data_IF_681153564882
#
_entry.id   IF_681153564882
#
_cell.length_a   1.000
_cell.length_b   1.000
_cell.length_c   1.000
_cell.angle_alpha   90.00
_cell.angle_beta   90.00
_cell.angle_gamma   90.00
#
_symmetry.space_group_name_H-M   'P 1'
#
loop_
_entity.id
_entity.type
_entity.pdbx_description
1 polymer ?
#
# COMPACT_ATOMS: atom_id res chain seq x y z
N UNK A 1 -2.37 -11.26 10.39
CA UNK A 1 -1.13 -11.99 11.91
C UNK A 1 0.06 -12.71 10.90
N UNK A 2 -0.34 -13.85 9.55
CA UNK A 2 0.97 -14.61 9.45
C UNK A 2 2.03 -13.68 8.57
N UNK A 3 1.49 -12.85 8.01
CA UNK A 3 2.55 -12.10 6.67
C UNK A 3 3.48 -11.46 7.77
N UNK A 4 3.44 -10.48 9.03
CA UNK A 4 4.10 -10.07 9.77
C UNK A 4 5.08 -10.80 10.41
N UNK A 5 5.30 -12.41 10.75
CA UNK A 5 6.19 -13.25 10.94
C UNK A 5 6.32 -14.04 9.98
N UNK A 6 6.31 -13.35 8.60
CA UNK A 6 6.64 -14.21 7.79
C UNK A 6 8.46 -14.24 8.13
N UNK A 7 9.25 -15.13 7.78
CA UNK A 7 10.35 -15.45 7.36
C UNK A 7 11.01 -14.91 6.05
N UNK A 8 9.95 -14.59 5.07
CA UNK A 8 10.45 -14.06 3.58
C UNK A 8 11.04 -12.87 3.90
N UNK A 9 10.25 -12.32 4.69
CA UNK A 9 10.80 -10.94 5.19
C UNK A 9 12.59 -10.67 5.22
N UNK A 10 13.00 -11.65 5.74
CA UNK A 10 14.17 -11.53 5.91
C UNK A 10 15.33 -11.78 4.92
N UNK A 11 14.86 -12.12 3.26
CA UNK A 11 15.19 -12.43 2.19
C UNK A 11 14.72 -12.02 1.08
N UNK A 12 14.23 -10.56 0.96
CA UNK A 12 13.80 -10.02 0.00
C UNK A 12 14.59 -8.67 -0.52
N UNK A 13 14.68 -9.11 -1.73
CA UNK A 13 15.47 -7.93 -2.08
C UNK A 13 15.48 -7.43 -3.76
N UNK A 14 14.33 -7.80 -4.29
CA UNK A 14 13.80 -7.03 -5.25
C UNK A 14 12.32 -6.60 -4.96
N UNK A 15 11.99 -5.24 -5.55
CA UNK A 15 11.11 -4.09 -4.98
C UNK A 15 10.16 -5.31 -5.85
N UNK A 16 9.79 -5.57 -6.76
CA UNK A 16 8.65 -6.82 -7.15
C UNK A 16 8.20 -7.38 -5.70
N UNK A 17 9.13 -8.25 -5.80
CA UNK A 17 8.72 -9.05 -4.92
C UNK A 17 8.22 -8.82 -3.29
N UNK A 18 8.76 -7.69 -3.16
CA UNK A 18 8.47 -6.93 -1.61
C UNK A 18 6.73 -6.74 -1.63
N UNK A 19 6.45 -5.77 -2.97
CA UNK A 19 5.21 -5.17 -3.07
C UNK A 19 4.68 -6.36 -2.70
N UNK A 20 4.32 -7.88 -3.92
CA UNK A 20 3.57 -8.96 -3.29
C UNK A 20 3.71 -9.29 -1.64
N UNK A 21 4.21 -9.66 -1.07
CA UNK A 21 4.59 -9.61 -0.03
C UNK A 21 3.81 -8.90 0.74
N UNK A 22 4.12 -7.28 0.51
CA UNK A 22 3.83 -6.38 1.16
C UNK A 22 2.06 -5.97 1.11
N UNK A 23 2.11 -6.30 0.39
CA UNK A 23 -0.21 -6.53 0.26
C UNK A 23 -0.94 -6.63 0.88
N UNK A 24 0.09 -7.68 1.63
CA UNK A 24 -0.52 -9.09 2.39
C UNK A 24 -0.05 -8.63 4.37
N UNK A 25 0.99 -7.79 4.20
CA UNK A 25 1.45 -7.36 5.40
C UNK A 25 0.97 -6.14 6.03
N UNK A 26 0.71 -4.97 4.99
CA UNK A 26 0.01 -3.81 5.30
C UNK A 26 -1.73 -3.81 5.64
N UNK A 27 -2.16 -4.81 5.68
CA UNK A 27 -2.79 -5.11 5.69
C UNK A 27 -4.70 -4.41 4.55
N UNK A 28 -4.06 -4.70 3.24
CA UNK A 28 -5.25 -3.84 2.23
C UNK A 28 -6.62 -4.77 2.39
N UNK A 29 -6.42 -6.04 2.33
CA UNK A 29 -8.36 -7.14 2.60
C UNK A 29 -8.75 -6.46 4.02
N UNK A 30 -7.66 -6.10 5.14
CA UNK A 30 -8.82 -5.97 6.61
C UNK A 30 -8.92 -4.21 6.00
N UNK A 31 -8.10 -3.35 5.75
CA UNK A 31 -8.48 -2.20 5.53
C UNK A 31 -9.91 -1.63 4.48
N UNK A 32 -10.10 -3.19 3.18
CA UNK A 32 -11.38 -2.65 2.76
C UNK A 32 -12.20 -3.46 3.27
N UNK A 33 -11.69 -4.56 3.88
CA UNK A 33 -13.48 -4.89 4.74
C UNK A 33 -14.09 -3.69 5.60
N UNK A 34 -13.09 -3.52 6.29
CA UNK A 34 -13.27 -1.57 7.58
C UNK A 34 -13.88 -0.70 6.84
N UNK A 35 -13.36 -0.36 5.51
CA UNK A 35 -13.79 0.67 4.81
C UNK A 35 -15.71 0.22 4.38
N UNK A 36 -15.82 -0.56 4.25
CA UNK A 36 -17.41 -1.70 3.62
C UNK A 36 -18.49 -2.03 4.96
N UNK A 37 -17.48 -2.17 5.89
CA UNK A 37 -17.96 -2.21 7.29
C UNK A 37 -18.68 -1.29 7.76
N UNK A 38 -17.99 -0.13 7.78
CA UNK A 38 -17.83 1.45 8.38
C UNK A 38 -18.58 1.98 7.60
N UNK A 39 -19.01 2.07 6.11
CA UNK A 39 -19.63 3.15 4.94
C UNK A 39 -20.76 2.02 4.77
N UNK A 40 -21.43 0.94 5.85
CA UNK A 40 -21.94 0.07 5.19
C UNK A 40 -22.54 -0.20 3.56
N UNK A 41 -21.25 -0.44 3.00
CA UNK A 41 -20.96 -0.79 1.49
C UNK A 41 -21.48 -2.53 1.15
N UNK A 42 -22.46 -2.97 0.58
CA UNK A 42 -22.33 -3.71 0.02
C UNK A 42 -22.03 -3.95 -1.14
N UNK A 43 -21.09 -4.83 -1.72
CA UNK A 43 -20.79 -5.42 -2.94
C UNK A 43 -21.26 -6.85 -3.00
N UNK A 44 -21.69 -7.52 -4.41
CA UNK A 44 -21.90 -8.44 -4.58
C UNK A 44 -20.34 -9.64 -5.11
N UNK A 45 -20.45 -10.84 -5.22
CA UNK A 45 -19.52 -11.50 -4.77
C UNK A 45 -18.44 -11.35 -6.25
N UNK A 46 -19.06 -11.01 -6.98
CA UNK A 46 -18.80 -10.61 -8.46
C UNK A 46 -17.92 -9.06 -8.39
N UNK A 47 -18.80 -8.39 -8.08
CA UNK A 47 -18.12 -7.22 -7.66
C UNK A 47 -16.38 -7.11 -7.02
N UNK A 48 -16.57 -7.53 -5.90
CA UNK A 48 -15.66 -7.83 -5.19
C UNK A 48 -14.38 -8.37 -5.69
N UNK A 49 -14.93 -9.92 -6.66
CA UNK A 49 -13.75 -10.18 -7.61
C UNK A 49 -13.14 -9.10 -8.53
N UNK A 50 -14.33 -7.92 -9.28
CA UNK A 50 -13.52 -7.31 -10.30
C UNK A 50 -12.88 -6.20 -9.26
N UNK A 51 -12.82 -5.96 -8.25
CA UNK A 51 -12.28 -4.51 -7.27
C UNK A 51 -10.80 -4.87 -6.99
N UNK A 52 -10.27 -6.14 -7.00
CA UNK A 52 -9.19 -6.69 -6.98
C UNK A 52 -7.95 -6.23 -7.38
N UNK A 53 -7.92 -5.92 -8.58
CA UNK A 53 -6.60 -5.24 -9.64
C UNK A 53 -6.43 -3.86 -8.84
N UNK A 54 -7.83 -2.95 -8.54
CA UNK A 54 -8.12 -1.59 -8.09
C UNK A 54 -7.30 -1.15 -6.99
N UNK A 55 -8.12 -2.72 -6.11
CA UNK A 55 -6.88 -3.07 -4.45
C UNK A 55 -5.55 -3.21 -4.35
N UNK A 56 -5.33 -3.97 -4.87
CA UNK A 56 -3.83 -4.48 -4.97
C UNK A 56 -2.91 -3.21 -5.54
N UNK A 57 -3.31 -2.32 -6.59
CA UNK A 57 -2.86 -0.98 -6.55
C UNK A 57 -2.99 0.11 -5.47
N UNK A 58 -4.16 -0.12 -5.07
CA UNK A 58 -4.09 0.64 -3.62
C UNK A 58 -3.51 0.40 -2.77
N UNK A 59 -2.94 -0.92 -2.63
CA UNK A 59 -1.95 -1.46 -1.04
C UNK A 59 -0.54 -0.92 -1.14
N UNK A 60 0.04 -1.06 -2.68
CA UNK A 60 1.26 -0.45 -3.47
C UNK A 60 1.36 0.77 -3.17
N UNK A 61 0.78 1.54 -3.61
CA UNK A 61 0.48 3.40 -2.97
C UNK A 61 0.30 3.21 -1.27
N UNK A 62 -0.29 2.35 -0.54
CA UNK A 62 -0.32 2.92 0.88
C UNK A 62 0.86 2.27 1.49
N UNK A 63 1.42 0.93 0.76
CA UNK A 63 2.80 0.08 1.42
C UNK A 63 3.65 1.17 1.32
N UNK A 64 4.05 1.86 0.20
CA UNK A 64 5.01 2.66 -0.10
C UNK A 64 5.03 4.00 0.20
N UNK A 65 4.04 4.84 0.66
CA UNK A 65 3.68 5.96 1.01
C UNK A 65 4.79 5.70 2.47
N UNK A 66 3.45 4.71 3.38
CA UNK A 66 3.82 4.12 4.93
C UNK A 66 5.59 4.16 4.65
N UNK A 67 6.30 3.49 3.98
CA UNK A 67 7.72 3.29 4.00
C UNK A 67 8.28 4.15 3.83
N UNK A 68 8.34 5.43 3.49
CA UNK A 68 8.52 6.73 3.26
C UNK A 68 8.79 7.34 4.32
N UNK A 69 7.94 7.72 4.50
CA UNK A 69 7.49 8.42 6.05
C UNK A 69 7.79 7.59 7.37
N UNK A 70 7.74 6.09 7.24
CA UNK A 70 7.95 5.45 8.40
C UNK A 70 9.47 4.88 8.76
N UNK A 71 10.21 5.30 7.36
CA UNK A 71 11.89 4.49 7.12
C UNK A 71 12.50 4.98 8.14
N UNK A 72 12.32 6.23 8.74
CA UNK A 72 13.67 6.85 9.89
C UNK A 72 13.35 6.11 10.83
N UNK A 73 12.09 5.97 11.45
CA UNK A 73 11.50 5.32 12.76
C UNK A 73 12.00 3.59 12.64
N UNK A 74 11.54 3.38 11.47
CA UNK A 74 12.39 1.47 11.73
C UNK A 74 12.94 1.65 11.39
N UNK A 75 14.38 1.81 10.26
CA UNK A 75 15.65 2.28 11.06
C UNK A 75 16.28 2.02 12.40
N UNK A 76 15.51 2.49 12.87
CA UNK A 76 16.26 2.93 14.03
C UNK A 76 15.79 1.96 15.65
N UNK A 77 14.24 1.45 15.28
CA UNK A 77 13.74 0.08 15.61
C UNK A 77 14.82 -1.13 15.69
N UNK A 78 15.08 -1.04 14.21
CA UNK A 78 16.17 -2.28 13.64
C UNK A 78 17.28 -2.49 14.57
N UNK A 79 18.04 -1.61 14.86
CA UNK A 79 19.05 -1.04 15.90
C UNK A 79 19.03 -1.94 17.12
N UNK A 80 17.93 -1.41 17.96
CA UNK A 80 17.55 -1.32 19.00
C UNK A 80 16.94 -3.02 19.34
N UNK A 81 15.40 -3.07 18.45
CA UNK A 81 14.54 -4.31 18.70
C UNK A 81 15.53 -5.97 18.43
N UNK A 82 14.40 -7.04 18.30
CA UNK A 82 14.53 -7.98 18.25
C UNK A 82 15.02 -8.17 17.11
N UNK A 83 16.06 -8.96 16.58
CA UNK A 83 16.64 -9.09 15.25
C UNK A 83 15.92 -9.28 14.10
N UNK A 84 14.72 -10.70 14.90
CA UNK A 84 14.38 -10.80 13.10
C UNK A 84 12.65 -10.14 13.71
N UNK A 85 12.49 -9.36 14.79
CA UNK A 85 10.83 -8.79 15.13
C UNK A 85 10.66 -7.25 14.28
N UNK A 86 12.25 -7.00 14.54
CA UNK A 86 12.76 -5.71 14.51
C UNK A 86 13.27 -5.20 12.64
N UNK A 87 13.51 -6.49 11.95
CA UNK A 87 14.53 -6.32 10.49
C UNK A 87 13.35 -5.56 9.87
N UNK A 88 14.62 -4.02 9.31
CA UNK A 88 14.00 -3.67 8.23
C UNK A 88 13.58 -4.06 6.88
N UNK A 89 12.15 -4.22 6.75
CA UNK A 89 12.15 -4.57 5.93
C UNK A 89 11.05 -3.63 5.25
N UNK A 90 11.61 -2.67 4.40
CA UNK A 90 10.71 -1.66 3.57
C UNK A 90 11.35 -1.52 2.54
N UNK A 91 10.21 -0.95 1.18
CA UNK A 91 10.72 -0.69 -0.18
C UNK A 91 11.90 0.32 -0.40
N UNK A 92 11.78 1.58 0.63
CA UNK A 92 13.03 2.55 0.29
C UNK A 92 14.75 1.83 0.86
N UNK A 93 14.32 0.58 1.58
CA UNK A 93 15.97 -0.20 1.99
C UNK A 93 15.94 -1.09 0.55
N UNK A 94 14.67 -1.64 0.38
CA UNK A 94 14.73 -3.17 -0.71
C UNK A 94 14.81 -1.85 -2.20
N UNK A 95 14.97 -1.30 -2.86
CA UNK A 95 15.06 -0.14 -3.96
C UNK A 95 16.42 0.43 -3.46
N UNK A 96 16.87 0.73 -2.73
CA UNK A 96 18.19 1.31 -2.84
C UNK A 96 19.11 0.42 -2.50
N UNK A 97 19.23 -0.89 -2.43
CA UNK A 97 19.68 -2.09 -2.45
C UNK A 97 20.13 -2.44 -3.72
N UNK A 98 18.58 -2.57 -4.56
CA UNK A 98 18.57 -2.68 -5.61
C UNK A 98 19.70 -1.78 -6.75
N UNK A 99 19.47 -0.48 -6.80
CA UNK A 99 19.18 0.37 -7.81
C UNK A 99 21.02 1.25 -7.28
N UNK A 100 21.24 0.94 -6.29
CA UNK A 100 22.36 1.53 -5.09
C UNK A 100 22.58 2.91 -5.26
N UNK A 101 21.06 3.22 -5.06
CA UNK A 101 20.59 4.50 -4.89
C UNK A 101 21.04 4.89 -2.78
N UNK A 102 21.36 6.17 -2.59
CA UNK A 102 21.31 6.50 -1.68
C UNK A 102 19.75 6.89 -0.94
N UNK A 103 19.29 6.70 -0.12
CA UNK A 103 17.95 6.48 0.38
C UNK A 103 17.42 7.89 0.06
N UNK A 104 17.50 9.33 0.57
CA UNK A 104 17.00 10.50 0.00
C UNK A 104 16.75 10.60 -1.42
N UNK A 105 17.33 9.67 -2.64
CA UNK A 105 16.98 9.77 -3.60
C UNK A 105 15.84 8.64 -4.21
N UNK A 106 16.51 7.36 -3.49
CA UNK A 106 15.50 6.28 -3.10
C UNK A 106 13.68 6.50 -2.63
N UNK A 107 13.57 7.77 -1.95
CA UNK A 107 12.65 8.01 -1.77
C UNK A 107 12.10 8.99 -2.68
N UNK A 108 12.83 9.56 -3.13
CA UNK A 108 12.02 10.52 -4.74
C UNK A 108 11.68 9.72 -5.71
N UNK A 109 12.22 8.88 -5.99
CA UNK A 109 11.93 7.86 -6.76
C UNK A 109 10.90 7.34 -6.29
N UNK A 110 10.54 6.10 -5.39
CA UNK A 110 9.93 6.11 -5.18
C UNK A 110 7.96 6.86 -4.77
N UNK A 111 8.70 8.07 -4.76
CA UNK A 111 7.61 9.26 -4.36
C UNK A 111 6.93 9.53 -6.21
N UNK A 112 7.59 9.13 -7.22
CA UNK A 112 7.30 9.44 -8.03
C UNK A 112 6.49 8.11 -8.65
N UNK A 113 6.76 6.96 -7.99
CA UNK A 113 5.82 5.74 -8.42
C UNK A 113 4.50 5.71 -7.47
N UNK A 114 4.40 6.29 -6.72
CA UNK A 114 3.29 6.70 -5.70
C UNK A 114 2.10 7.51 -7.03
N UNK A 115 2.66 8.64 -7.05
CA UNK A 115 1.79 9.12 -8.41
C UNK A 115 1.14 8.55 -9.58
N UNK A 116 2.51 7.12 -10.37
CA UNK A 116 2.12 6.43 -11.03
C UNK A 116 0.92 5.68 -10.99
N UNK A 117 0.66 5.24 -10.01
CA UNK A 117 -0.37 4.01 -9.16
C UNK A 117 -1.48 4.99 -8.75
N UNK A 118 -1.41 6.14 -8.56
CA UNK A 118 -2.55 7.15 -8.40
C UNK A 118 -2.96 7.31 -10.15
N UNK A 119 -2.05 7.71 -10.64
CA UNK A 119 -2.98 7.60 -12.45
C UNK A 119 -3.71 6.25 -12.69
N UNK A 120 -2.54 5.55 -12.52
CA UNK A 120 -3.54 3.99 -12.63
C UNK A 120 -4.63 3.62 -11.83
N UNK A 121 -4.96 3.70 -11.07
CA UNK A 121 -6.13 4.01 -9.97
C UNK A 121 -7.53 4.47 -11.33
N UNK A 122 -7.07 5.83 -11.11
CA UNK A 122 -8.32 6.63 -11.83
C UNK A 122 -8.68 6.06 -13.39
N UNK A 123 -7.57 5.34 -14.07
CA UNK A 123 -7.43 4.59 -15.44
C UNK A 123 -8.46 3.25 -15.12
N UNK A 124 -8.14 2.32 -14.03
CA UNK A 124 -9.15 1.55 -13.95
C UNK A 124 -10.37 1.60 -13.42
N UNK A 125 -10.46 2.90 -12.55
CA UNK A 125 -12.03 3.23 -12.08
C UNK A 125 -12.66 3.79 -13.35
N UNK A 126 -12.04 4.25 -14.05
CA UNK A 126 -12.72 5.24 -15.75
C UNK A 126 -13.03 3.62 -16.25
N UNK A 127 -11.88 2.74 -16.71
CA UNK A 127 -12.71 1.48 -17.41
C UNK A 127 -13.72 0.88 -16.96
N UNK A 128 -13.86 0.86 -15.63
CA UNK A 128 -14.76 0.34 -14.96
C UNK A 128 -16.18 1.08 -14.67
N UNK A 129 -15.82 2.22 -14.77
CA UNK A 129 -17.73 2.77 -14.87
C UNK A 129 -18.21 2.95 -16.16
N UNK A 130 -17.36 3.02 -16.95
CA UNK A 130 -17.44 2.93 -18.55
C UNK A 130 -18.00 1.67 -19.28
N UNK A 131 -17.90 0.35 -18.47
CA UNK A 131 -18.30 -0.79 -18.98
C UNK A 131 -19.69 -0.80 -18.91
N UNK A 132 -20.13 -1.79 -19.87
CA UNK A 132 -21.62 -2.29 -20.82
C UNK A 132 -22.00 -2.36 -19.11
N UNK A 133 -21.75 -3.34 -18.38
CA UNK A 133 -22.08 -3.76 -17.46
C UNK A 133 -22.69 -2.85 -16.04
N UNK A 134 -22.20 -1.95 -16.73
CA UNK A 134 -21.55 -0.38 -15.53
C UNK A 134 -21.42 -0.65 -13.96
N UNK A 135 -21.36 0.29 -13.01
CA UNK A 135 -21.07 -0.16 -11.50
C UNK A 135 -22.68 0.19 -10.81
N UNK A 136 -22.67 -0.47 -9.49
CA UNK A 136 -23.32 -0.18 -8.70
C UNK A 136 -22.95 0.98 -7.86
N UNK A 137 -23.67 1.89 -7.50
CA UNK A 137 -23.61 2.82 -6.05
C UNK A 137 -22.49 2.44 -5.41
N UNK A 138 -22.62 1.33 -4.76
CA UNK A 138 -21.90 0.72 -3.61
C UNK A 138 -20.63 0.34 -4.21
N UNK A 139 -20.75 -0.29 -5.86
CA UNK A 139 -19.41 -0.42 -6.04
C UNK A 139 -18.21 1.13 -6.30
N UNK A 140 -19.15 2.06 -7.22
CA UNK A 140 -18.67 3.43 -7.12
C UNK A 140 -18.12 3.86 -6.12
N UNK A 141 -19.50 3.84 -4.62
CA UNK A 141 -18.68 4.28 -3.15
C UNK A 141 -17.58 3.50 -2.91
N UNK A 142 -17.38 2.34 -3.29
CA UNK A 142 -16.00 1.58 -2.66
C UNK A 142 -14.83 2.07 -3.41
N UNK A 143 -14.93 2.03 -4.85
CA UNK A 143 -13.58 3.10 -5.65
C UNK A 143 -13.58 4.17 -4.92
N UNK A 144 -14.12 5.45 -4.46
CA UNK A 144 -13.75 6.70 -3.98
C UNK A 144 -13.28 6.20 -2.78
N UNK A 145 -13.55 5.49 -2.08
CA UNK A 145 -12.96 5.34 -0.90
C UNK A 145 -12.00 4.65 -0.48
N UNK A 146 -10.98 3.71 -1.74
CA UNK A 146 -9.85 3.45 -2.07
C UNK A 146 -8.87 4.68 -1.90
N UNK A 147 -9.40 5.26 -2.87
CA UNK A 147 -8.82 6.91 -3.11
C UNK A 147 -8.39 7.84 -1.76
N UNK A 148 -9.77 7.57 -1.13
CA UNK A 148 -9.51 8.44 0.12
C UNK A 148 -8.52 7.48 1.41
N UNK A 149 -8.62 5.83 0.97
CA UNK A 149 -7.61 5.61 1.82
C UNK A 149 -6.18 5.78 1.23
N UNK A 150 -5.79 6.19 0.40
CA UNK A 150 -4.47 6.73 -0.42
C UNK A 150 -4.29 7.90 0.02
N UNK A 151 -5.07 8.65 -0.08
CA UNK A 151 -4.78 10.49 0.30
C UNK A 151 -4.86 10.57 1.56
N UNK A 152 -5.56 10.13 2.26
CA UNK A 152 -5.75 10.21 3.71
C UNK A 152 -4.29 9.45 4.61
N UNK A 153 -4.06 8.03 4.06
CA UNK A 153 -2.63 7.49 4.80
C UNK A 153 -1.45 8.63 4.52
N UNK A 154 -1.47 9.00 3.24
CA UNK A 154 -0.24 9.96 2.58
C UNK A 154 -0.34 11.18 3.86
N UNK A 155 -1.45 12.00 3.90
CA UNK A 155 -2.08 13.09 5.01
C UNK A 155 -1.48 12.91 6.31
N UNK A 156 -1.94 12.00 6.58
CA UNK A 156 -1.98 11.77 8.16
C UNK A 156 0.19 11.13 8.24
N UNK A 157 0.52 10.29 7.29
CA UNK A 157 1.60 9.99 7.45
C UNK A 157 2.84 11.28 7.67
N UNK A 158 2.18 12.28 6.54
CA UNK A 158 3.17 13.75 6.77
C UNK A 158 3.21 14.16 8.04
N UNK A 159 1.97 14.44 8.63
CA UNK A 159 1.47 15.30 9.74
C UNK A 159 1.70 14.14 11.45
N UNK A 160 1.52 12.71 11.54
CA UNK A 160 1.88 12.46 12.56
C UNK A 160 3.06 11.90 13.28
N UNK A 161 2.80 12.21 14.82
CA UNK A 161 4.16 12.21 15.83
C UNK A 161 4.75 10.66 15.65
N UNK A 162 4.31 10.02 15.14
CA UNK A 162 4.35 8.34 15.08
C UNK A 162 5.45 8.86 13.93
N UNK A 163 5.63 9.69 13.11
CA UNK A 163 6.78 9.30 11.99
C UNK A 163 8.12 10.86 12.26
N UNK A 164 7.57 12.11 13.11
CA UNK A 164 8.41 12.56 13.11
C UNK A 164 8.52 13.38 14.51
#
# INVERSE_FOLDING_TARGET
MRAQTDRARLTIQELGRYLDYREKDVGEALLSALMRFSMGLRLSSDELQGMKALEANCAKQLSVVNDIYSYDKEKEASRTGHKEGAFLCSAVKVLAGETRLGIPATKRVLWSMTREWEVVHDEIVAEKITSPDGCSEAAKAYMKGLEHQMSGNEQWSKATRRYN
#
